data_IF_803065178721
#
_entry.id   IF_803065178721
#
_cell.length_a   1.000
_cell.length_b   1.000
_cell.length_c   1.000
_cell.angle_alpha   90.00
_cell.angle_beta   90.00
_cell.angle_gamma   90.00
#
_symmetry.space_group_name_H-M   'P 1'
#
loop_
_entity.id
_entity.type
_entity.pdbx_description
1 polymer ?
#
# COMPACT_ATOMS: atom_id res chain seq x y z
N UNK A 1 20.56 -7.91 -64.54
CA UNK A 1 22.03 -8.58 -65.39
C UNK A 1 22.45 -8.82 -64.02
N UNK A 2 23.78 -10.08 -64.25
CA UNK A 2 24.48 -10.32 -62.96
C UNK A 2 24.35 -9.90 -61.59
N UNK A 3 24.24 -10.61 -60.20
CA UNK A 3 25.42 -11.94 -60.28
C UNK A 3 26.24 -10.97 -59.19
N UNK A 4 27.24 -11.73 -57.87
CA UNK A 4 26.64 -12.23 -57.08
C UNK A 4 28.04 -12.65 -55.83
N UNK A 5 27.67 -13.31 -54.81
CA UNK A 5 28.19 -14.22 -54.12
C UNK A 5 29.19 -13.32 -52.70
N UNK A 6 29.18 -13.65 -51.59
CA UNK A 6 30.70 -13.25 -50.72
C UNK A 6 30.10 -12.89 -49.53
N UNK A 7 30.14 -13.58 -48.50
CA UNK A 7 30.57 -14.78 -47.76
C UNK A 7 29.87 -14.93 -45.58
N UNK A 8 31.34 -15.57 -45.61
CA UNK A 8 30.86 -16.01 -44.11
C UNK A 8 32.40 -16.23 -43.42
N UNK A 9 31.90 -16.80 -42.11
CA UNK A 9 30.89 -16.88 -41.26
C UNK A 9 31.09 -16.14 -39.69
N UNK A 10 31.90 -15.70 -38.72
CA UNK A 10 30.88 -15.43 -37.15
C UNK A 10 31.52 -14.98 -36.64
N UNK A 11 31.13 -14.76 -34.87
CA UNK A 11 31.82 -14.47 -33.84
C UNK A 11 32.71 -13.22 -33.49
N UNK A 12 31.85 -12.30 -33.24
CA UNK A 12 32.22 -11.44 -31.92
C UNK A 12 31.20 -11.12 -30.67
N UNK A 13 31.79 -11.89 -29.85
CA UNK A 13 30.92 -11.64 -28.69
C UNK A 13 30.98 -10.07 -27.89
N UNK A 14 29.79 -9.54 -28.17
CA UNK A 14 30.28 -7.85 -27.37
C UNK A 14 29.27 -8.28 -26.68
N UNK A 15 29.15 -8.51 -25.37
CA UNK A 15 28.53 -7.69 -24.00
C UNK A 15 28.05 -6.52 -23.93
N UNK A 16 26.75 -6.88 -24.28
CA UNK A 16 26.19 -5.32 -23.96
C UNK A 16 25.41 -5.12 -22.46
N UNK A 17 26.28 -4.37 -21.56
CA UNK A 17 25.62 -4.27 -19.88
C UNK A 17 24.26 -3.59 -20.26
N UNK A 18 23.96 -5.02 -19.09
CA UNK A 18 22.61 -3.75 -18.99
C UNK A 18 22.30 -3.03 -18.66
N UNK A 19 21.49 -2.32 -19.44
CA UNK A 19 21.42 -0.98 -18.82
C UNK A 19 19.84 -0.86 -17.94
N UNK A 20 20.19 -0.80 -16.57
CA UNK A 20 18.89 -1.33 -15.63
C UNK A 20 18.07 -0.27 -16.00
N UNK A 21 16.70 -0.41 -16.79
CA UNK A 21 15.42 0.51 -16.80
C UNK A 21 15.06 0.45 -14.89
N UNK A 22 15.15 1.85 -15.22
CA UNK A 22 14.21 1.58 -13.60
C UNK A 22 12.76 0.75 -13.66
N UNK A 23 12.79 -0.30 -12.82
CA UNK A 23 11.32 -0.92 -12.20
C UNK A 23 10.09 -0.20 -12.93
N UNK A 24 8.97 -0.76 -12.86
CA UNK A 24 7.78 -0.04 -13.28
C UNK A 24 7.86 1.40 -11.92
N UNK A 25 7.64 0.58 -10.94
CA UNK A 25 7.31 0.53 -9.76
C UNK A 25 8.25 1.59 -9.25
N UNK A 26 9.55 1.84 -9.98
CA UNK A 26 10.65 2.88 -9.59
C UNK A 26 9.80 4.62 -10.43
N UNK A 27 9.50 4.06 -12.12
CA UNK A 27 8.93 5.08 -12.65
C UNK A 27 7.60 5.64 -12.25
N UNK A 28 7.20 4.84 -11.40
CA UNK A 28 5.55 5.00 -10.80
C UNK A 28 6.25 6.41 -9.44
N UNK A 29 6.62 5.75 -8.89
CA UNK A 29 7.10 6.81 -7.42
C UNK A 29 7.43 7.68 -7.54
N UNK A 30 8.35 7.82 -8.90
CA UNK A 30 8.73 9.23 -8.89
C UNK A 30 7.92 10.09 -9.88
N UNK A 31 6.78 9.35 -10.67
CA UNK A 31 5.89 10.35 -10.92
C UNK A 31 5.08 10.93 -10.27
N UNK A 32 4.62 9.68 -9.16
CA UNK A 32 3.44 10.44 -7.75
C UNK A 32 4.36 11.44 -6.92
N UNK A 33 5.69 11.41 -6.77
CA UNK A 33 6.52 12.50 -6.05
C UNK A 33 6.57 13.62 -6.93
N UNK A 34 6.60 13.85 -8.19
CA UNK A 34 6.08 14.78 -9.15
C UNK A 34 5.27 15.67 -9.53
N UNK A 35 3.75 14.68 -8.68
CA UNK A 35 2.50 15.09 -8.75
C UNK A 35 2.29 15.27 -7.52
N UNK A 36 2.13 15.01 -6.43
CA UNK A 36 2.03 15.29 -5.06
C UNK A 36 2.88 16.26 -4.24
N UNK A 37 3.70 16.98 -5.37
CA UNK A 37 4.00 18.40 -4.23
C UNK A 37 3.24 19.48 -4.55
N UNK A 38 3.28 20.32 -3.68
CA UNK A 38 2.42 21.54 -3.40
C UNK A 38 2.72 23.25 -3.25
N UNK A 39 3.49 22.70 -4.57
CA UNK A 39 4.18 24.08 -5.44
C UNK A 39 3.18 25.75 -4.72
N UNK A 40 2.21 25.88 -5.15
CA UNK A 40 1.52 26.91 -5.16
C UNK A 40 -0.48 26.50 -4.25
N UNK A 41 -0.49 27.59 -3.45
CA UNK A 41 -2.41 27.50 -2.29
C UNK A 41 -2.79 28.83 -2.51
N UNK A 42 -3.66 28.75 -3.16
CA UNK A 42 -4.54 29.73 -2.80
C UNK A 42 -4.63 29.57 -1.55
N UNK A 43 -4.42 30.94 -0.59
CA UNK A 43 -4.84 31.43 1.03
C UNK A 43 -5.76 32.77 0.99
N UNK A 44 -6.65 32.71 1.54
CA UNK A 44 -7.58 33.61 2.17
C UNK A 44 -8.08 34.32 0.77
N UNK A 45 -8.22 33.92 -0.35
CA UNK A 45 -7.97 34.75 -1.84
C UNK A 45 -6.82 34.97 -2.91
N UNK A 46 -5.59 35.22 -1.94
CA UNK A 46 -4.15 34.90 -2.64
C UNK A 46 -3.44 34.19 -3.04
N UNK A 47 -2.81 33.74 -4.04
CA UNK A 47 -1.98 33.34 -4.42
C UNK A 47 -0.99 32.98 -3.85
N UNK A 48 -0.28 31.61 -3.00
CA UNK A 48 0.98 31.74 -2.33
C UNK A 48 1.77 30.86 -3.00
N UNK A 49 3.16 31.00 -3.22
CA UNK A 49 4.16 30.17 -3.10
C UNK A 49 5.29 29.95 -2.45
N UNK A 50 4.99 30.95 -1.39
CA UNK A 50 6.05 30.43 0.28
C UNK A 50 5.85 29.79 0.57
N UNK A 51 6.98 28.52 0.96
CA UNK A 51 6.29 27.01 1.19
C UNK A 51 6.10 27.46 3.05
N UNK A 52 6.69 28.88 3.58
CA UNK A 52 6.21 29.00 5.27
C UNK A 52 5.09 29.03 4.99
N UNK A 53 4.53 29.72 4.53
CA UNK A 53 2.89 30.54 4.31
C UNK A 53 2.09 29.33 3.72
N UNK A 54 2.53 28.01 3.07
CA UNK A 54 1.78 26.99 2.53
C UNK A 54 1.31 26.16 3.58
N UNK A 55 2.71 25.66 4.28
CA UNK A 55 2.80 24.73 5.85
C UNK A 55 1.88 25.32 7.00
N UNK A 56 2.28 26.53 7.09
CA UNK A 56 1.56 27.21 8.22
C UNK A 56 -0.04 27.29 7.97
N UNK A 57 -0.78 26.86 6.97
CA UNK A 57 -1.87 27.26 6.50
C UNK A 57 -2.46 25.85 6.75
N UNK A 58 -1.72 24.78 6.02
CA UNK A 58 -2.20 23.88 5.80
C UNK A 58 -1.81 22.97 7.22
N UNK A 59 -1.43 23.31 7.93
CA UNK A 59 -1.40 22.76 9.77
C UNK A 59 -2.30 23.73 10.58
N UNK A 60 -2.63 25.32 10.00
CA UNK A 60 -3.51 25.62 10.32
C UNK A 60 -5.10 24.85 10.23
N UNK A 61 -5.25 24.42 8.55
CA UNK A 61 -6.72 24.15 8.21
C UNK A 61 -6.95 22.42 9.05
N UNK A 62 -5.54 21.92 9.01
CA UNK A 62 -5.95 20.36 9.41
C UNK A 62 -6.31 20.73 10.77
N UNK A 63 -5.29 21.16 11.95
CA UNK A 63 -5.82 22.03 13.51
C UNK A 63 -7.06 21.92 13.72
N UNK A 64 -7.78 22.85 12.82
CA UNK A 64 -9.29 23.18 12.70
C UNK A 64 -10.15 21.62 12.75
N UNK A 65 -9.92 21.11 11.35
CA UNK A 65 -11.28 20.56 11.09
C UNK A 65 -10.51 18.83 11.64
N UNK A 66 -9.61 18.87 12.59
CA UNK A 66 -9.62 17.84 13.77
C UNK A 66 -9.44 18.60 15.30
N UNK A 67 -9.85 19.85 15.27
CA UNK A 67 -10.49 20.28 16.82
C UNK A 67 -11.76 20.02 16.53
N UNK A 68 -12.81 18.99 18.15
CA UNK A 68 -13.60 19.01 18.18
C UNK A 68 -14.17 20.56 19.30
N UNK A 69 -14.97 20.77 18.45
CA UNK A 69 -15.59 22.39 18.32
C UNK A 69 -16.99 21.78 19.47
N UNK A 70 -17.56 20.61 19.51
CA UNK A 70 -18.11 20.52 20.47
C UNK A 70 -18.10 20.66 21.96
N UNK A 71 -18.37 21.25 22.96
CA UNK A 71 -18.12 21.43 24.75
C UNK A 71 -18.58 20.58 25.03
N UNK A 72 -19.78 19.68 24.68
CA UNK A 72 -20.62 18.54 24.95
C UNK A 72 -20.12 17.77 23.98
N UNK A 73 -19.95 16.51 25.30
CA UNK A 73 -19.67 14.68 24.66
C UNK A 73 -20.72 13.89 25.62
N UNK A 74 -21.45 13.21 25.37
CA UNK A 74 -21.88 12.09 26.21
C UNK A 74 -20.93 11.84 27.13
N UNK A 75 -20.76 11.75 28.34
CA UNK A 75 -20.16 10.93 29.16
C UNK A 75 -20.25 9.41 28.72
N UNK A 76 -19.25 8.73 28.38
CA UNK A 76 -19.39 7.32 27.81
C UNK A 76 -19.27 6.48 28.99
N UNK A 77 -20.96 6.31 29.08
CA UNK A 77 -20.90 5.22 30.43
C UNK A 77 -20.96 4.07 30.19
N UNK A 78 -19.89 3.34 30.33
CA UNK A 78 -20.23 1.64 29.99
C UNK A 78 -20.33 0.79 31.32
N UNK A 79 -21.51 1.25 31.49
CA UNK A 79 -21.71 0.37 32.85
C UNK A 79 -22.88 -0.67 32.18
N UNK A 80 -23.21 -0.54 30.87
CA UNK A 80 -23.82 -2.20 30.46
C UNK A 80 -23.62 -2.18 29.14
N UNK A 81 -22.39 -2.44 28.89
CA UNK A 81 -21.28 -2.97 27.32
C UNK A 81 -21.63 -4.59 27.52
N UNK A 82 -22.01 -5.12 26.67
CA UNK A 82 -21.96 -7.00 26.49
C UNK A 82 -20.42 -7.06 26.63
N UNK A 83 -20.22 -7.69 27.78
CA UNK A 83 -18.45 -8.14 27.73
C UNK A 83 -18.54 -9.36 27.12
N UNK A 84 -17.55 -10.01 26.38
CA UNK A 84 -17.26 -11.45 26.02
C UNK A 84 -17.45 -12.52 26.90
N UNK A 85 -17.99 -13.75 26.79
CA UNK A 85 -17.72 -14.57 28.02
C UNK A 85 -16.56 -15.49 27.83
N UNK A 86 -16.52 -16.40 28.37
CA UNK A 86 -14.98 -17.54 28.95
C UNK A 86 -14.88 -17.34 27.60
N UNK A 87 -15.59 -18.33 26.92
CA UNK A 87 -15.73 -19.25 25.11
C UNK A 87 -14.97 -18.22 24.05
N UNK A 88 -16.10 -16.92 24.28
CA UNK A 88 -15.73 -15.81 23.55
C UNK A 88 -14.51 -15.28 23.56
N UNK A 89 -14.01 -15.18 24.48
CA UNK A 89 -12.40 -14.70 24.71
C UNK A 89 -11.63 -15.57 24.92
N UNK A 90 -11.74 -17.17 24.67
CA UNK A 90 -10.95 -17.81 24.16
C UNK A 90 -10.76 -18.01 22.51
N UNK A 91 -11.82 -17.97 21.82
CA UNK A 91 -12.49 -18.05 20.37
C UNK A 91 -11.26 -16.84 19.91
N UNK A 92 -11.04 -16.09 20.82
CA UNK A 92 -10.49 -14.82 20.07
C UNK A 92 -9.24 -14.60 20.22
N UNK A 93 -8.35 -15.29 21.29
CA UNK A 93 -7.12 -15.70 21.83
C UNK A 93 -6.66 -16.95 21.29
N UNK A 94 -7.67 -17.95 20.56
CA UNK A 94 -6.63 -19.01 19.28
C UNK A 94 -6.07 -18.38 18.55
N UNK A 95 -5.09 -19.20 18.13
CA UNK A 95 -4.62 -19.27 17.05
C UNK A 95 -5.68 -19.43 15.27
N UNK A 96 -4.87 -18.50 14.83
CA UNK A 96 -5.59 -18.74 13.55
C UNK A 96 -5.79 -19.95 12.61
N UNK A 97 -6.73 -20.25 11.82
CA UNK A 97 -6.99 -21.57 11.35
C UNK A 97 -7.08 -20.91 9.68
N UNK A 98 -6.12 -22.04 8.57
CA UNK A 98 -6.08 -21.61 7.47
C UNK A 98 -7.02 -21.36 6.70
N UNK A 99 -8.01 -21.76 7.33
CA UNK A 99 -9.95 -21.73 6.58
C UNK A 99 -9.99 -20.56 6.69
N UNK A 100 -9.68 -19.84 8.24
CA UNK A 100 -9.94 -18.48 8.66
C UNK A 100 -9.83 -17.23 7.62
N UNK A 101 -8.02 -17.53 7.74
CA UNK A 101 -7.24 -16.28 6.91
C UNK A 101 -7.81 -16.45 5.78
N UNK A 102 -7.90 -17.88 4.60
CA UNK A 102 -8.36 -17.89 3.82
C UNK A 102 -9.90 -17.18 3.43
N UNK A 103 -10.63 -17.18 4.63
CA UNK A 103 -12.03 -16.55 3.94
C UNK A 103 -12.09 -15.17 4.17
N UNK A 104 -10.56 -14.69 5.21
CA UNK A 104 -10.58 -13.19 5.15
C UNK A 104 -9.86 -12.36 3.78
N UNK A 105 -8.92 -13.28 2.91
CA UNK A 105 -8.67 -12.75 1.87
C UNK A 105 -10.08 -13.00 0.81
N UNK A 106 -10.51 -13.88 0.83
CA UNK A 106 -11.81 -13.56 -0.07
C UNK A 106 -12.60 -13.03 -0.05
N UNK A 107 -13.22 -12.42 1.63
CA UNK A 107 -13.54 -11.36 1.58
C UNK A 107 -13.22 -9.84 1.67
N UNK A 108 -12.26 -10.09 1.44
CA UNK A 108 -10.76 -8.56 0.90
C UNK A 108 -11.13 -8.15 -0.21
N UNK A 109 -11.89 -7.14 -1.22
CA UNK A 109 -11.98 -6.51 -2.43
C UNK A 109 -10.82 -7.17 -3.17
N UNK A 110 -10.57 -7.54 -4.39
CA UNK A 110 -9.93 -8.35 -5.07
C UNK A 110 -9.30 -7.14 -6.12
N UNK A 111 -10.22 -6.66 -6.09
CA UNK A 111 -9.71 -5.16 -7.02
C UNK A 111 -9.22 -3.89 -6.30
N UNK A 112 -9.18 -3.92 -5.62
CA UNK A 112 -8.10 -2.86 -4.50
C UNK A 112 -7.09 -2.32 -5.19
N UNK A 113 -6.55 -0.99 -5.43
CA UNK A 113 -5.67 -0.82 -6.08
C UNK A 113 -4.36 -1.53 -5.08
N UNK A 114 -3.52 -2.00 -6.31
CA UNK A 114 -2.12 -2.53 -5.56
C UNK A 114 -1.29 -2.05 -4.66
N UNK A 115 -0.95 -2.53 -3.27
CA UNK A 115 0.02 -2.16 -2.71
C UNK A 115 1.37 -1.73 -3.19
N UNK A 116 2.24 -0.97 -2.87
CA UNK A 116 3.47 -0.30 -3.34
C UNK A 116 4.11 -1.05 -3.75
N UNK A 117 4.12 -2.42 -3.38
CA UNK A 117 4.83 -3.37 -3.92
C UNK A 117 4.67 -3.84 -5.62
N UNK A 118 3.47 -3.78 -5.85
CA UNK A 118 2.53 -3.97 -7.15
C UNK A 118 1.57 -5.47 -6.62
N UNK A 119 1.39 -6.01 -5.35
CA UNK A 119 0.86 -6.54 -5.22
C UNK A 119 -0.99 -6.68 -5.33
N UNK A 120 -1.73 -6.92 -5.31
CA UNK A 120 -3.23 -7.25 -4.88
C UNK A 120 -3.42 -8.15 -4.49
N UNK A 121 -4.99 -8.26 -3.67
CA UNK A 121 -5.51 -9.21 -2.57
C UNK A 121 -5.22 -10.87 -3.81
N UNK A 122 -6.08 -10.35 -5.13
CA UNK A 122 -6.15 -11.38 -5.90
C UNK A 122 -4.88 -12.03 -6.36
N UNK A 123 -3.45 -11.84 -6.33
CA UNK A 123 -2.57 -12.19 -6.16
C UNK A 123 -2.46 -13.45 -4.80
N UNK A 124 -2.81 -13.16 -3.96
CA UNK A 124 -2.27 -13.94 -2.51
C UNK A 124 -3.82 -15.04 -2.66
N UNK A 125 -5.03 -14.80 -3.67
CA UNK A 125 -5.67 -16.05 -3.73
C UNK A 125 -5.35 -16.77 -4.85
N UNK A 126 -4.63 -15.86 -5.54
CA UNK A 126 -4.12 -17.56 -6.95
C UNK A 126 -2.74 -18.22 -6.60
N UNK A 127 -2.29 -17.65 -6.00
CA UNK A 127 -1.23 -18.58 -5.18
C UNK A 127 -1.16 -18.76 -3.56
N UNK A 128 -2.28 -18.67 -2.97
CA UNK A 128 -2.40 -19.47 -2.13
C UNK A 128 -2.02 -20.75 -1.45
N UNK A 129 -1.86 -21.34 -2.23
CA UNK A 129 -1.20 -22.85 -2.36
C UNK A 129 0.41 -22.97 -2.15
N UNK A 130 0.87 -21.79 -2.48
CA UNK A 130 2.19 -21.50 -2.32
C UNK A 130 3.05 -20.82 -1.12
N UNK A 131 1.99 -19.65 -0.90
CA UNK A 131 1.91 -18.43 0.12
C UNK A 131 1.77 -18.72 1.29
N UNK A 132 0.84 -19.78 1.72
CA UNK A 132 -0.06 -19.76 3.02
C UNK A 132 0.93 -20.72 3.52
N UNK A 133 1.80 -21.35 4.11
CA UNK A 133 3.05 -21.28 4.51
C UNK A 133 3.64 -20.17 5.34
N UNK A 134 4.11 -19.36 4.31
CA UNK A 134 4.93 -18.50 4.74
C UNK A 134 3.83 -17.05 5.62
N UNK A 135 2.27 -17.35 4.90
CA UNK A 135 1.55 -16.43 5.89
C UNK A 135 1.24 -16.64 7.14
N UNK A 136 0.70 -18.19 7.41
CA UNK A 136 0.60 -18.91 8.63
C UNK A 136 1.39 -19.14 10.11
N UNK A 137 2.74 -18.64 9.51
CA UNK A 137 4.16 -18.91 10.21
C UNK A 137 4.02 -17.42 10.35
N UNK A 138 4.23 -16.37 9.70
CA UNK A 138 4.36 -15.23 10.07
C UNK A 138 2.98 -14.75 11.01
N UNK A 139 1.74 -15.42 11.27
CA UNK A 139 0.28 -15.24 11.77
C UNK A 139 1.29 -16.44 12.93
N UNK A 140 1.43 -16.78 13.21
CA UNK A 140 1.56 -17.80 14.52
C UNK A 140 2.89 -16.67 15.44
N UNK A 141 3.75 -16.36 14.78
CA UNK A 141 5.00 -15.14 15.11
C UNK A 141 4.44 -14.33 15.52
N UNK A 142 3.10 -13.75 15.54
CA UNK A 142 2.83 -11.86 15.84
C UNK A 142 2.07 -12.30 17.06
N UNK A 143 1.81 -14.18 17.56
CA UNK A 143 0.77 -14.14 18.56
C UNK A 143 1.91 -14.23 19.91
N UNK A 144 3.52 -15.22 19.74
CA UNK A 144 4.48 -15.25 20.70
C UNK A 144 5.30 -14.34 21.41
#
# INVERSE_FOLDING_TARGET
MRKSHGGKNPDHYGSKKGIGTPSSSTKMANAHKRYNNIDQLVIEGELSQDPSRIEGQIVKFYKKLYTETNSWRPAFRNNNRPTLNGEEKMHLQRNFEESEVLNCLKMCAIDKAPSPDGFTMGFFLKCWEVVKGDIMEAFQNFYD
#
